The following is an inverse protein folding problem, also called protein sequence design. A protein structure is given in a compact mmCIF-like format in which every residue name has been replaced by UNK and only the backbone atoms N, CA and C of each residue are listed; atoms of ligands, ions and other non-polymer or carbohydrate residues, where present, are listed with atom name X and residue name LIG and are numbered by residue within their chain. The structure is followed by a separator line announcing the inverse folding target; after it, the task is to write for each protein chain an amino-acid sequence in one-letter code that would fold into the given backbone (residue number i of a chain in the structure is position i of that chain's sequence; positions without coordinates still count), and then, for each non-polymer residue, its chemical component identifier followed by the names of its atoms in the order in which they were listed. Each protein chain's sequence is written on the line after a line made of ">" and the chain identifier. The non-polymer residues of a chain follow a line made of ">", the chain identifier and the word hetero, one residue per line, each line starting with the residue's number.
data_IF_144102474729
#
_entry.id   IF_144102474729
#
_cell.length_a   1.000
_cell.length_b   1.000
_cell.length_c   1.000
_cell.angle_alpha   90.00
_cell.angle_beta   90.00
_cell.angle_gamma   90.00
#
_symmetry.space_group_name_H-M   'P 1'
#
loop_
_entity.id
_entity.type
_entity.pdbx_description
1 polymer ?
#
# COMPACT_ATOMS: atom_id res chain seq x y z
N UNK A 1 25.48 -5.90 43.25
CA UNK A 1 24.45 -5.77 42.08
C UNK A 1 25.22 -6.50 41.09
N UNK A 2 25.06 -7.56 40.85
CA UNK A 2 25.14 -8.72 39.45
C UNK A 2 24.37 -7.99 38.70
N UNK A 3 24.88 -7.42 37.19
CA UNK A 3 24.06 -7.64 36.25
C UNK A 3 23.68 -9.25 35.64
N UNK A 4 22.55 -9.07 35.14
CA UNK A 4 22.26 -10.30 34.82
C UNK A 4 22.54 -10.50 33.38
N UNK A 5 23.38 -11.07 32.81
CA UNK A 5 24.46 -11.30 31.73
C UNK A 5 23.27 -11.79 30.44
N UNK A 6 22.43 -12.28 30.72
CA UNK A 6 21.14 -13.14 30.00
C UNK A 6 20.04 -11.57 29.79
N UNK A 7 19.61 -11.02 30.70
CA UNK A 7 19.04 -9.74 30.49
C UNK A 7 19.30 -8.71 29.86
N UNK A 8 20.69 -8.92 29.65
CA UNK A 8 21.69 -7.40 28.96
C UNK A 8 21.17 -7.94 27.55
N UNK A 9 21.89 -9.41 27.45
CA UNK A 9 21.94 -9.89 26.01
C UNK A 9 21.02 -9.77 25.33
N UNK A 10 19.76 -10.27 25.77
CA UNK A 10 18.35 -9.96 25.21
C UNK A 10 17.66 -8.64 25.04
N UNK A 11 18.30 -8.10 26.12
CA UNK A 11 17.96 -6.60 25.67
C UNK A 11 18.71 -5.74 24.47
N UNK A 12 20.17 -6.25 24.61
CA UNK A 12 20.94 -5.95 23.29
C UNK A 12 20.26 -6.64 22.05
N UNK A 13 19.97 -7.88 21.85
CA UNK A 13 19.30 -8.56 21.15
C UNK A 13 18.66 -7.79 20.04
N UNK A 14 17.66 -7.12 20.91
CA UNK A 14 16.27 -6.50 20.64
C UNK A 14 16.66 -5.04 20.19
N UNK A 15 17.62 -4.70 20.72
CA UNK A 15 17.38 -3.54 20.12
C UNK A 15 18.89 -3.50 19.10
N UNK A 16 19.42 -4.21 18.41
CA UNK A 16 19.66 -4.91 17.05
C UNK A 16 18.61 -4.93 16.08
N UNK A 17 17.94 -5.86 16.58
CA UNK A 17 16.85 -6.40 15.44
C UNK A 17 15.85 -4.97 15.09
N UNK A 18 15.44 -4.44 16.58
CA UNK A 18 14.41 -3.23 16.35
C UNK A 18 15.43 -1.92 15.21
N UNK A 19 16.57 -1.89 15.23
CA UNK A 19 17.06 -1.05 14.35
C UNK A 19 17.10 -1.56 13.34
N UNK A 20 17.98 -2.88 12.84
CA UNK A 20 17.63 -3.78 11.23
C UNK A 20 16.39 -3.63 11.16
N UNK A 21 15.68 -3.65 11.67
CA UNK A 21 13.72 -3.35 10.99
C UNK A 21 13.72 -2.21 10.43
N UNK A 22 13.85 -1.17 11.13
CA UNK A 22 14.02 0.60 11.00
C UNK A 22 14.70 0.80 10.37
N UNK A 23 15.63 0.32 10.18
CA UNK A 23 17.11 0.52 8.92
C UNK A 23 16.14 0.20 7.38
N UNK A 24 15.54 -1.64 7.28
CA UNK A 24 15.10 -1.67 5.98
C UNK A 24 13.93 -1.44 5.65
N UNK A 25 12.86 -0.41 6.64
CA UNK A 25 11.53 0.49 6.51
C UNK A 25 11.95 1.88 5.72
N UNK A 26 12.95 2.26 6.25
CA UNK A 26 13.92 3.28 5.77
C UNK A 26 14.78 3.13 3.84
N UNK A 27 15.01 1.76 4.02
CA UNK A 27 15.42 1.85 2.80
C UNK A 27 14.63 1.18 2.00
N UNK A 28 13.66 0.78 2.30
CA UNK A 28 12.26 0.89 1.14
C UNK A 28 11.60 2.26 0.84
N UNK A 29 11.34 3.23 1.84
CA UNK A 29 10.90 4.07 1.93
C UNK A 29 12.20 5.19 0.65
N UNK A 30 13.53 4.92 0.70
CA UNK A 30 14.09 5.46 0.00
C UNK A 30 14.57 5.15 -1.36
N UNK A 31 13.68 3.79 -1.66
CA UNK A 31 14.06 3.40 -3.24
C UNK A 31 12.52 4.00 -3.99
N UNK A 32 11.72 4.02 -3.06
CA UNK A 32 10.39 4.71 -3.89
C UNK A 32 10.60 6.24 -4.02
N UNK A 33 11.77 7.05 -3.13
CA UNK A 33 11.56 8.73 -3.55
C UNK A 33 13.26 9.09 -3.94
N UNK A 34 14.00 7.95 -4.37
CA UNK A 34 14.95 8.43 -5.42
C UNK A 34 14.90 7.55 -6.94
N UNK A 35 15.17 8.63 -7.38
CA UNK A 35 15.42 8.12 -8.90
C UNK A 35 16.77 8.14 -8.81
N UNK A 36 17.12 6.50 -10.13
CA UNK A 36 18.32 6.77 -10.88
C UNK A 36 19.16 7.87 -11.03
N UNK A 37 18.66 8.80 -11.57
CA UNK A 37 19.33 10.27 -11.95
C UNK A 37 19.79 11.04 -10.28
N UNK A 38 19.25 10.58 -9.31
CA UNK A 38 19.29 11.24 -7.94
C UNK A 38 20.94 10.79 -7.72
N UNK A 39 21.28 9.34 -7.90
CA UNK A 39 22.29 9.21 -7.65
C UNK A 39 23.37 8.45 -7.92
N UNK A 40 24.35 10.02 -8.34
CA UNK A 40 25.49 10.46 -9.12
C UNK A 40 26.98 9.62 -8.55
N UNK A 41 26.41 9.35 -6.98
CA UNK A 41 27.82 8.41 -6.49
C UNK A 41 27.88 6.98 -6.10
N UNK A 42 27.18 6.32 -6.47
CA UNK A 42 27.12 4.65 -5.95
C UNK A 42 28.35 4.35 -6.45
N UNK A 43 28.85 3.78 -5.08
CA UNK A 43 30.13 2.58 -5.65
C UNK A 43 30.16 1.54 -6.82
N UNK A 44 30.77 1.09 -7.76
CA UNK A 44 30.82 -0.10 -8.51
C UNK A 44 31.18 -1.30 -7.44
N UNK A 45 31.83 -1.05 -6.41
CA UNK A 45 32.76 -2.49 -5.54
C UNK A 45 31.24 -3.45 -5.32
N UNK A 46 30.06 -2.76 -5.00
CA UNK A 46 28.59 -3.36 -4.56
C UNK A 46 27.96 -4.17 -5.89
N UNK A 47 28.68 -4.37 -7.09
CA UNK A 47 28.10 -5.29 -8.15
C UNK A 47 28.12 -6.76 -7.54
N UNK A 48 26.67 -7.33 -7.50
CA UNK A 48 26.94 -8.76 -7.09
C UNK A 48 25.86 -9.08 -8.23
N UNK A 49 26.01 -10.85 -8.64
CA UNK A 49 25.54 -10.94 -9.66
C UNK A 49 24.23 -11.88 -9.86
N UNK A 50 23.61 -11.75 -10.77
CA UNK A 50 21.98 -12.15 -10.29
C UNK A 50 22.23 -14.02 -10.30
N UNK A 51 21.26 -14.13 -8.80
CA UNK A 51 21.26 -15.50 -8.56
C UNK A 51 21.59 -15.59 -7.09
N UNK A 52 22.77 -14.76 -7.01
CA UNK A 52 23.62 -15.80 -5.12
C UNK A 52 22.99 -14.57 -4.75
N UNK A 53 22.69 -15.26 -3.56
CA UNK A 53 21.96 -15.21 -2.32
C UNK A 53 22.08 -13.59 -1.66
N UNK A 54 21.24 -13.03 -2.07
CA UNK A 54 21.09 -11.26 -1.69
C UNK A 54 20.52 -11.61 -0.19
N UNK A 55 21.60 -11.84 0.72
CA UNK A 55 21.84 -11.34 2.35
C UNK A 55 23.19 -10.56 2.12
N UNK A 56 23.13 -9.40 1.93
CA UNK A 56 24.32 -8.73 2.34
C UNK A 56 24.68 -8.88 3.97
N UNK A 57 25.83 -9.78 4.29
CA UNK A 57 26.65 -9.30 5.32
C UNK A 57 27.21 -8.25 5.40
N UNK A 58 27.22 -7.78 5.96
CA UNK A 58 27.70 -6.26 6.54
C UNK A 58 27.37 -5.51 7.40
N UNK A 59 27.93 -4.10 7.78
CA UNK A 59 27.08 -3.02 8.30
C UNK A 59 26.26 -2.52 7.70
N UNK A 60 25.28 -1.46 8.41
CA UNK A 60 24.03 -0.99 7.54
C UNK A 60 24.65 -0.02 6.54
N UNK A 61 25.75 0.70 6.73
CA UNK A 61 26.75 1.81 5.50
C UNK A 61 26.99 0.71 4.16
N UNK A 62 27.03 -0.32 4.68
CA UNK A 62 27.77 -0.99 3.23
C UNK A 62 26.45 -1.57 2.47
N UNK A 63 25.62 -2.37 3.06
CA UNK A 63 23.79 -2.83 3.02
C UNK A 63 23.19 -1.77 2.14
N UNK A 64 23.50 -0.18 2.87
CA UNK A 64 22.67 1.25 1.78
C UNK A 64 23.45 1.29 0.79
N UNK A 65 24.72 1.21 0.70
CA UNK A 65 25.49 1.59 -0.02
C UNK A 65 25.53 0.70 -1.59
N UNK A 66 24.95 -1.14 -0.92
CA UNK A 66 24.58 -1.85 -1.81
C UNK A 66 23.40 -1.34 -2.52
N UNK A 67 22.13 -1.14 -1.97
CA UNK A 67 20.81 -0.80 -2.51
C UNK A 67 20.73 0.11 -3.13
N UNK A 68 21.72 1.51 -2.73
CA UNK A 68 21.99 2.20 -3.54
C UNK A 68 22.84 2.26 -5.32
N UNK A 69 23.67 1.36 -5.22
CA UNK A 69 24.39 1.01 -6.39
C UNK A 69 23.68 -0.20 -7.36
N UNK A 70 22.53 -0.76 -7.01
CA UNK A 70 21.55 -1.86 -7.42
C UNK A 70 20.10 -0.77 -7.68
N UNK A 71 19.95 0.40 -7.17
CA UNK A 71 19.10 1.00 -7.70
C UNK A 71 19.33 1.92 -8.66
N UNK A 72 19.91 2.45 -8.85
CA UNK A 72 20.84 3.05 -9.93
C UNK A 72 20.91 2.27 -10.85
N UNK A 73 21.75 1.18 -11.02
CA UNK A 73 22.72 -0.16 -11.99
C UNK A 73 21.61 -0.83 -12.93
N UNK A 74 20.36 -1.36 -11.47
CA UNK A 74 19.23 -1.87 -12.38
C UNK A 74 17.98 -1.51 -11.99
N UNK A 75 17.52 -0.51 -11.39
CA UNK A 75 16.67 -0.12 -11.33
C UNK A 75 15.50 -0.30 -10.00
N UNK A 76 14.60 0.33 -9.91
CA UNK A 76 13.32 0.32 -8.67
C UNK A 76 13.69 -1.59 -8.53
N UNK A 77 12.67 -2.51 -9.38
CA UNK A 77 12.53 -3.58 -8.76
C UNK A 77 13.34 -4.50 -8.90
N UNK A 78 14.52 -4.52 -9.30
CA UNK A 78 15.90 -4.97 -8.40
C UNK A 78 15.84 -4.63 -7.13
N UNK A 79 16.12 -3.58 -6.50
CA UNK A 79 16.33 -2.89 -5.39
C UNK A 79 15.39 -3.20 -4.59
N UNK A 80 14.47 -3.56 -5.00
CA UNK A 80 12.90 -4.07 -4.14
C UNK A 80 13.17 -5.41 -3.73
N UNK A 81 13.18 -6.52 -4.85
CA UNK A 81 13.68 -7.67 -4.41
C UNK A 81 14.48 -8.35 -3.40
N UNK A 82 15.85 -6.95 -3.80
CA UNK A 82 17.24 -7.09 -2.55
C UNK A 82 16.07 -6.49 -1.27
N UNK A 83 15.60 -5.27 -1.08
CA UNK A 83 15.16 -4.95 0.56
C UNK A 83 13.96 -5.74 0.87
N UNK A 84 13.48 -6.14 -0.22
CA UNK A 84 12.13 -7.03 0.45
C UNK A 84 12.59 -8.67 1.23
N UNK A 85 13.59 -9.02 0.50
CA UNK A 85 13.97 -10.47 0.53
C UNK A 85 14.74 -10.00 2.17
N UNK A 86 15.49 -8.92 2.41
CA UNK A 86 15.90 -8.68 4.01
C UNK A 86 14.91 -8.33 4.80
N UNK A 87 13.95 -7.93 4.57
CA UNK A 87 12.58 -7.80 5.47
C UNK A 87 12.52 -8.88 5.90
N UNK A 88 12.02 -10.07 4.86
CA UNK A 88 11.79 -11.06 4.75
C UNK A 88 12.78 -11.97 6.06
N UNK A 89 13.95 -11.84 5.85
CA UNK A 89 14.99 -12.24 6.77
C UNK A 89 14.94 -12.31 8.43
N UNK A 90 14.80 -10.36 8.36
CA UNK A 90 14.72 -10.01 9.86
C UNK A 90 13.68 -9.32 10.54
N UNK A 91 11.76 -9.79 9.38
CA UNK A 91 10.52 -9.76 10.32
C UNK A 91 10.38 -11.28 10.36
N UNK A 92 11.15 -11.82 9.49
CA UNK A 92 10.27 -13.17 9.89
C UNK A 92 9.10 -13.40 8.47
N UNK A 93 8.69 -14.68 8.12
CA UNK A 93 8.11 -15.19 6.65
C UNK A 93 6.63 -15.13 7.39
N UNK A 94 6.21 -15.17 8.37
CA UNK A 94 5.34 -14.90 9.37
C UNK A 94 4.76 -13.66 9.23
N UNK A 95 5.32 -13.03 8.80
CA UNK A 95 5.15 -11.29 8.92
C UNK A 95 5.12 -10.59 7.38
N UNK A 96 4.29 -11.97 6.13
CA UNK A 96 4.31 -11.74 4.88
C UNK A 96 3.33 -10.36 5.11
N UNK A 97 2.53 -10.71 5.43
CA UNK A 97 1.65 -9.61 4.75
C UNK A 97 2.02 -8.01 5.53
N UNK A 98 2.27 -7.96 7.35
CA UNK A 98 3.19 -6.73 7.29
C UNK A 98 3.77 -6.25 6.18
N UNK A 99 5.10 -7.02 5.24
CA UNK A 99 5.93 -6.61 4.28
C UNK A 99 5.17 -5.94 3.26
N UNK A 100 4.55 -6.89 3.04
CA UNK A 100 3.40 -6.84 1.93
C UNK A 100 2.56 -5.15 1.41
N UNK A 101 2.21 -4.89 2.88
CA UNK A 101 1.29 -3.65 3.17
C UNK A 101 2.02 -2.59 2.66
N UNK A 102 3.48 -2.76 4.20
CA UNK A 102 4.28 -1.60 4.05
C UNK A 102 4.80 -1.74 1.80
N UNK A 103 5.09 -2.61 1.36
CA UNK A 103 5.68 -2.44 -0.27
C UNK A 103 4.16 -1.49 -0.53
N UNK A 104 2.67 -2.00 -0.65
CA UNK A 104 1.61 -1.59 -0.86
C UNK A 104 1.27 -0.01 -1.02
N UNK A 105 1.75 0.59 0.32
CA UNK A 105 1.68 1.88 0.39
C UNK A 105 2.39 2.76 0.11
N UNK A 106 3.77 2.55 -0.07
CA UNK A 106 5.12 2.67 -0.67
C UNK A 106 4.56 2.88 -2.63
N UNK A 107 4.22 2.15 -3.39
CA UNK A 107 3.26 1.48 -4.29
C UNK A 107 2.43 2.72 -4.58
N UNK A 108 1.32 2.80 -3.30
CA UNK A 108 0.37 3.88 -3.79
C UNK A 108 0.79 5.24 -3.70
N UNK A 109 2.11 5.13 -2.94
CA UNK A 109 1.51 7.06 -2.85
C UNK A 109 2.99 7.60 -3.95
N UNK A 110 3.83 6.28 -4.72
CA UNK A 110 4.72 6.69 -5.89
C UNK A 110 3.28 6.56 -7.06
N UNK A 111 2.48 5.83 -7.36
CA UNK A 111 1.21 5.92 -8.14
C UNK A 111 0.71 7.09 -8.10
N UNK A 112 0.08 7.48 -7.23
CA UNK A 112 -0.61 8.97 -6.77
C UNK A 112 0.32 10.05 -7.23
N UNK A 113 1.41 10.32 -6.77
CA UNK A 113 2.21 11.36 -7.05
C UNK A 113 2.73 11.49 -8.19
N UNK A 114 2.45 10.68 -8.74
CA UNK A 114 2.85 10.32 -10.58
C UNK A 114 1.52 10.88 -11.18
N UNK A 115 0.25 10.87 -10.56
CA UNK A 115 -0.70 11.21 -11.60
C UNK A 115 -1.62 10.22 -12.19
N UNK A 116 -0.93 8.80 -11.66
CA UNK A 116 -1.22 7.15 -12.20
C UNK A 116 -2.59 6.89 -11.24
N UNK A 117 -3.63 7.81 -11.00
CA UNK A 117 -4.69 7.09 -9.75
C UNK A 117 -5.80 6.21 -10.81
N UNK A 118 -5.98 6.29 -11.76
CA UNK A 118 -6.60 4.78 -12.06
C UNK A 118 -6.13 3.23 -11.67
N UNK A 119 -4.35 3.42 -12.22
CA UNK A 119 -3.56 2.08 -11.96
C UNK A 119 -3.28 1.72 -10.34
N UNK A 120 -3.37 3.14 -9.53
CA UNK A 120 -3.40 3.15 -8.34
C UNK A 120 -4.73 2.46 -7.38
N UNK A 121 -5.75 2.96 -8.08
CA UNK A 121 -7.15 1.95 -7.87
C UNK A 121 -7.22 0.49 -8.49
N UNK A 122 -6.68 0.04 -9.15
CA UNK A 122 -6.60 -1.25 -10.02
C UNK A 122 -5.85 -2.12 -9.17
N UNK A 123 -4.45 -1.31 -8.62
CA UNK A 123 -3.37 -1.88 -7.98
C UNK A 123 -4.34 -2.53 -6.40
N UNK A 124 -4.52 -1.50 -5.67
CA UNK A 124 -5.13 -1.55 -4.35
C UNK A 124 -6.14 -2.51 -4.51
N UNK A 125 -7.09 -2.75 -5.14
CA UNK A 125 -8.75 -3.63 -5.17
C UNK A 125 -7.82 -4.99 -5.61
N UNK A 126 -6.54 -5.49 -6.56
CA UNK A 126 -6.02 -6.47 -6.54
C UNK A 126 -5.52 -7.15 -5.31
N UNK A 127 -4.57 -6.10 -4.86
CA UNK A 127 -4.21 -6.22 -3.83
C UNK A 127 -5.09 -6.96 -2.43
N UNK A 128 -6.45 -6.21 -1.85
CA UNK A 128 -6.98 -6.13 -1.10
C UNK A 128 -7.88 -7.31 -1.65
N UNK A 129 -7.97 -8.05 -2.47
CA UNK A 129 -8.56 -9.03 -3.00
C UNK A 129 -7.58 -10.63 -2.60
N UNK A 130 -6.31 -10.26 -2.86
CA UNK A 130 -5.30 -11.22 -2.06
C UNK A 130 -5.05 -10.91 -0.76
N UNK A 131 -4.99 -9.94 -0.35
CA UNK A 131 -5.02 -10.00 1.45
C UNK A 131 -6.35 -10.34 2.02
N UNK A 132 -7.33 -10.22 1.85
CA UNK A 132 -8.62 -10.63 2.62
C UNK A 132 -8.99 -12.12 1.93
N UNK A 133 -8.67 -13.06 1.14
CA UNK A 133 -8.84 -13.95 0.42
C UNK A 133 -8.06 -15.30 1.15
N UNK A 134 -6.51 -14.84 1.50
CA UNK A 134 -6.01 -14.87 2.50
C UNK A 134 -6.14 -15.15 4.36
N UNK A 135 -6.79 -13.86 4.41
CA UNK A 135 -7.10 -13.72 6.11
C UNK A 135 -8.53 -14.23 6.45
N UNK A 136 -9.95 -14.20 5.45
CA UNK A 136 -10.83 -14.76 5.62
C UNK A 136 -11.29 -16.03 4.60
N UNK A 137 -12.29 -17.01 5.30
CA UNK A 137 -12.47 -17.97 5.09
C UNK A 137 -14.05 -18.20 3.50
N UNK A 138 -13.71 -16.80 3.07
CA UNK A 138 -14.99 -16.22 1.37
C UNK A 138 -14.59 -17.37 0.35
N UNK A 139 -15.33 -18.08 0.10
CA UNK A 139 -15.18 -18.46 -1.18
C UNK A 139 -15.04 -18.11 -2.50
N UNK A 140 -16.66 -16.52 -2.26
CA UNK A 140 -16.39 -16.01 -3.54
C UNK A 140 -15.67 -15.29 -4.14
N UNK A 141 -14.56 -15.11 -5.31
CA UNK A 141 -14.15 -14.04 -6.05
C UNK A 141 -14.02 -12.98 -5.58
N UNK A 142 -15.57 -12.57 -5.53
CA UNK A 142 -15.62 -10.97 -5.43
C UNK A 142 -15.52 -10.48 -4.54
N UNK A 143 -14.78 -9.13 -4.88
CA UNK A 143 -13.81 -8.91 -3.59
C UNK A 143 -15.03 -8.21 -2.75
N UNK A 144 -16.27 -7.68 -2.96
CA UNK A 144 -17.61 -7.30 -2.56
C UNK A 144 -17.40 -8.01 -1.23
N UNK A 145 -18.01 -9.26 -1.61
CA UNK A 145 -17.90 -10.12 -0.61
C UNK A 145 -16.92 -10.52 0.66
N UNK A 146 -15.93 -10.55 -0.37
CA UNK A 146 -14.77 -10.41 0.68
C UNK A 146 -14.55 -9.81 1.84
N UNK A 147 -14.92 -8.23 1.15
CA UNK A 147 -14.73 -7.13 2.43
C UNK A 147 -15.49 -7.44 3.51
N UNK A 148 -16.97 -8.08 3.03
CA UNK A 148 -17.94 -8.08 4.27
C UNK A 148 -17.95 -9.13 4.66
N UNK A 149 -17.18 -10.21 4.54
CA UNK A 149 -17.06 -11.16 5.94
C UNK A 149 -15.60 -10.98 6.33
N UNK A 150 -14.79 -10.28 5.86
CA UNK A 150 -13.94 -9.61 6.58
C UNK A 150 -14.21 -8.47 8.06
N UNK A 151 -15.48 -7.88 7.85
CA UNK A 151 -15.88 -6.87 8.92
C UNK A 151 -16.87 -7.97 9.93
N UNK A 152 -17.42 -9.01 8.96
CA UNK A 152 -18.10 -9.98 9.94
C UNK A 152 -17.54 -11.02 10.66
N UNK A 153 -15.86 -11.16 10.12
CA UNK A 153 -14.95 -11.83 11.03
C UNK A 153 -13.78 -10.91 11.96
N UNK A 154 -13.89 -9.82 12.15
CA UNK A 154 -13.53 -8.73 12.94
C UNK A 154 -11.99 -8.61 12.19
N UNK A 155 -11.77 -8.62 11.09
CA UNK A 155 -10.29 -8.22 10.44
C UNK A 155 -10.55 -7.33 9.69
N UNK A 156 -11.86 -6.51 9.69
CA UNK A 156 -12.02 -4.77 8.84
C UNK A 156 -12.92 -4.42 10.18
N UNK A 157 -12.70 -3.01 10.74
CA UNK A 157 -13.46 -2.60 11.41
C UNK A 157 -14.64 -1.85 10.41
N UNK A 158 -15.94 -1.15 10.89
CA UNK A 158 -16.92 -0.71 9.75
C UNK A 158 -16.06 0.57 9.50
N UNK A 159 -15.67 1.50 9.48
CA UNK A 159 -14.54 2.35 8.49
C UNK A 159 -14.10 1.56 7.46
N UNK A 160 -12.86 0.82 8.16
CA UNK A 160 -12.12 -0.19 6.77
C UNK A 160 -12.80 -0.92 5.98
N UNK A 161 -14.54 -1.45 6.31
CA UNK A 161 -15.31 -1.64 5.16
C UNK A 161 -15.64 -0.55 4.14
N UNK A 162 -16.55 0.46 4.95
CA UNK A 162 -17.16 1.55 4.22
C UNK A 162 -15.75 1.76 3.33
N UNK A 163 -14.58 2.47 3.52
CA UNK A 163 -13.68 2.54 3.10
C UNK A 163 -13.38 1.89 1.46
N UNK A 164 -13.13 0.27 1.92
CA UNK A 164 -12.79 -0.85 0.98
C UNK A 164 -14.13 -0.84 -0.12
N UNK A 165 -15.19 -0.66 0.40
CA UNK A 165 -16.77 -0.77 -0.26
C UNK A 165 -16.34 0.31 -1.33
N UNK A 166 -16.24 1.75 -1.37
CA UNK A 166 -16.06 3.06 -1.75
C UNK A 166 -14.99 3.08 -3.27
N UNK A 167 -13.65 2.06 -2.76
CA UNK A 167 -11.99 2.15 -3.27
C UNK A 167 -13.01 0.91 -4.19
N UNK A 168 -13.55 -0.07 -3.65
CA UNK A 168 -13.97 -0.90 -4.95
C UNK A 168 -15.02 -0.70 -6.23
N UNK A 169 -15.77 0.30 -5.87
CA UNK A 169 -16.39 0.84 -6.65
C UNK A 169 -16.08 1.73 -7.48
N UNK A 170 -15.01 2.55 -6.99
CA UNK A 170 -14.11 3.30 -8.21
C UNK A 170 -13.61 2.68 -8.94
N UNK A 171 -13.22 1.49 -8.46
CA UNK A 171 -12.11 0.79 -9.22
C UNK A 171 -13.60 0.03 -10.38
N UNK A 172 -14.36 -0.31 -9.61
CA UNK A 172 -15.23 -0.80 -10.58
C UNK A 172 -15.96 0.22 -11.99
N UNK A 173 -15.93 1.42 -11.55
CA UNK A 173 -16.02 2.29 -12.60
C UNK A 173 -14.93 2.66 -13.53
N UNK A 174 -13.75 2.38 -12.88
CA UNK A 174 -12.45 2.46 -13.52
C UNK A 174 -12.31 1.35 -14.66
N UNK A 175 -12.33 -0.01 -14.36
CA UNK A 175 -11.87 -0.97 -14.79
C UNK A 175 -13.14 -1.17 -15.82
N UNK A 176 -14.24 -0.78 -15.64
CA UNK A 176 -15.17 -1.77 -16.78
C UNK A 176 -15.37 -0.58 -17.78
N UNK A 177 -15.22 0.30 -17.40
CA UNK A 177 -15.06 1.70 -18.90
C UNK A 177 -13.81 2.23 -18.82
N UNK A 178 -13.38 2.38 -20.64
CA UNK A 178 -12.36 2.75 -21.09
C UNK A 178 -11.65 3.63 -20.35
N UNK A 179 -10.42 4.12 -19.90
CA UNK A 179 -9.58 5.38 -19.71
C UNK A 179 -10.55 6.77 -19.60
N UNK A 180 -11.06 6.70 -20.68
CA UNK A 180 -11.31 8.40 -21.07
C UNK A 180 -12.73 7.79 -20.48
N UNK A 181 -13.52 7.27 -20.63
CA UNK A 181 -14.96 6.90 -20.37
C UNK A 181 -15.40 6.23 -19.48
N UNK A 182 -14.96 6.78 -17.79
CA UNK A 182 -15.36 6.63 -16.65
C UNK A 182 -16.59 7.37 -16.57
N UNK A 183 -17.39 6.63 -15.96
CA UNK A 183 -18.35 7.30 -15.69
C UNK A 183 -18.94 8.49 -14.54
N UNK A 184 -17.57 8.16 -13.66
CA UNK A 184 -17.49 9.20 -12.55
C UNK A 184 -16.27 10.50 -12.31
N UNK A 185 -16.38 11.61 -12.20
CA UNK A 185 -15.59 12.57 -12.19
C UNK A 185 -14.06 12.17 -12.38
N UNK A 186 -13.26 12.79 -12.43
CA UNK A 186 -11.70 12.08 -11.85
C UNK A 186 -11.15 12.19 -10.67
N UNK A 187 -11.75 13.69 -10.22
CA UNK A 187 -11.74 14.07 -8.73
C UNK A 187 -11.84 12.90 -7.89
N UNK A 188 -12.98 11.83 -7.93
CA UNK A 188 -13.37 11.05 -7.34
C UNK A 188 -12.24 9.52 -7.06
N UNK A 189 -11.59 9.77 -8.19
CA UNK A 189 -10.46 8.87 -8.75
C UNK A 189 -9.48 8.94 -7.98
N UNK A 190 -8.60 10.25 -8.18
CA UNK A 190 -7.39 11.12 -7.31
C UNK A 190 -7.93 10.82 -6.03
N UNK A 191 -9.35 11.29 -5.25
CA UNK A 191 -9.60 11.07 -4.17
C UNK A 191 -9.27 9.38 -4.08
N UNK A 192 -9.76 8.54 -4.45
CA UNK A 192 -10.17 7.53 -4.09
C UNK A 192 -8.23 6.50 -3.88
N UNK A 193 -7.27 7.33 -5.02
CA UNK A 193 -6.04 6.74 -4.78
C UNK A 193 -5.37 7.68 -3.57
N UNK A 194 -5.88 8.71 -2.52
CA UNK A 194 -4.89 9.65 -1.90
C UNK A 194 -5.73 8.39 -0.22
N UNK A 195 -6.88 8.10 -0.71
CA UNK A 195 -7.57 7.88 0.52
C UNK A 195 -7.41 6.27 0.78
N UNK A 196 -6.85 5.39 -0.11
CA UNK A 196 -6.41 4.13 -0.06
C UNK A 196 -5.17 3.98 0.30
N UNK A 197 -4.08 5.23 0.60
CA UNK A 197 -2.45 4.98 1.99
C UNK A 197 -3.64 5.08 2.70
N UNK A 198 -4.81 5.83 3.30
CA UNK A 198 -5.22 5.92 4.78
C UNK A 198 -5.58 4.47 4.88
N UNK A 199 -6.40 3.87 3.99
CA UNK A 199 -6.92 2.35 4.46
C UNK A 199 -5.47 1.62 4.84
N UNK A 200 -4.56 1.25 3.86
CA UNK A 200 -3.39 0.81 3.59
C UNK A 200 -2.83 1.17 5.37
N UNK A 201 -2.56 2.43 5.43
CA UNK A 201 -1.92 2.66 6.98
C UNK A 201 -2.90 1.82 8.40
N UNK A 202 -4.24 2.21 8.14
CA UNK A 202 -4.88 1.51 9.51
C UNK A 202 -4.82 -0.13 9.14
N UNK A 203 -4.78 -0.74 8.13
CA UNK A 203 -4.06 -2.22 8.32
C UNK A 203 -3.55 -2.29 8.41
N UNK A 204 -1.82 -1.29 8.01
CA UNK A 204 -0.70 -1.80 8.28
C UNK A 204 -0.76 -1.75 10.23
N UNK A 205 -0.98 -0.78 10.76
CA UNK A 205 -1.27 -0.64 12.25
C UNK A 205 -1.96 -2.17 12.55
N UNK A 206 -3.14 -2.50 12.71
CA UNK A 206 -3.76 -3.82 12.88
C UNK A 206 -3.15 -5.02 12.83
N UNK A 207 -1.87 -4.95 11.92
CA UNK A 207 -0.88 -5.58 12.13
C UNK A 207 0.14 -5.79 12.48
N UNK A 208 0.39 -4.33 13.77
CA UNK A 208 1.30 -4.42 14.64
C UNK A 208 2.86 -3.57 14.15
N UNK A 209 2.36 -2.64 12.82
CA UNK A 209 3.38 -1.74 12.69
C UNK A 209 2.32 -0.44 12.87
N UNK A 210 3.11 0.39 14.11
CA UNK A 210 2.58 1.57 14.66
C UNK A 210 2.50 2.61 13.94
N UNK A 211 4.19 3.00 13.46
CA UNK A 211 4.20 3.95 12.84
C UNK A 211 4.66 3.66 11.41
N UNK A 212 4.18 4.58 10.75
CA UNK A 212 5.41 4.55 9.21
C UNK A 212 5.08 5.94 8.61
N UNK A 213 6.38 6.25 7.65
CA UNK A 213 7.10 7.35 7.36
C UNK A 213 6.05 8.03 6.41
N UNK A 214 5.03 6.87 5.43
CA UNK A 214 4.52 7.28 4.89
C UNK A 214 3.13 7.95 5.42
N UNK A 215 3.02 9.56 5.86
CA UNK A 215 1.64 9.70 6.69
C UNK A 215 0.74 9.65 6.15
N UNK A 216 -0.58 8.98 6.79
CA UNK A 216 -2.27 9.12 6.07
C UNK A 216 -1.94 10.52 5.79
N UNK A 217 -3.25 10.35 4.69
CA UNK A 217 -3.44 11.37 3.99
C UNK A 217 -4.38 12.14 4.86
N UNK A 218 -5.36 11.56 5.11
CA UNK A 218 -6.28 12.03 5.67
C UNK A 218 -6.96 11.46 6.77
N UNK A 219 -7.53 12.14 8.09
CA UNK A 219 -8.36 11.42 8.56
C UNK A 219 -9.78 10.53 8.35
N UNK A 220 -9.72 9.58 8.70
CA UNK A 220 -11.55 9.28 8.59
C UNK A 220 -12.72 10.28 8.88
N UNK A 221 -13.00 10.96 9.56
CA UNK A 221 -13.65 11.81 9.74
C UNK A 221 -14.02 12.84 8.17
N UNK A 222 -12.65 13.34 7.97
CA UNK A 222 -12.46 14.11 6.78
C UNK A 222 -12.61 13.36 5.46
N UNK A 223 -12.58 12.06 5.44
CA UNK A 223 -12.88 10.86 4.32
C UNK A 223 -14.02 10.90 4.38
N UNK A 224 -15.09 10.52 5.01
CA UNK A 224 -16.28 10.17 4.52
C UNK A 224 -17.05 11.24 4.71
N UNK A 225 -16.43 12.83 5.00
CA UNK A 225 -17.16 14.07 4.88
C UNK A 225 -17.14 13.81 3.38
N UNK A 226 -16.17 13.71 2.61
CA UNK A 226 -15.75 14.48 1.27
C UNK A 226 -16.44 13.08 0.46
N UNK A 227 -16.58 11.84 1.06
CA UNK A 227 -17.20 10.97 0.19
C UNK A 227 -18.98 11.34 0.24
N UNK A 228 -19.16 11.80 1.38
CA UNK A 228 -20.75 11.86 1.75
C UNK A 228 -21.37 13.30 0.90
N UNK A 229 -20.39 14.19 1.61
CA UNK A 229 -21.20 15.95 1.31
C UNK A 229 -20.72 16.08 0.11
N UNK A 230 -19.60 16.09 -0.44
CA UNK A 230 -18.69 16.59 -1.40
C UNK A 230 -19.39 15.63 -2.60
N UNK A 231 -19.04 14.21 -2.95
CA UNK A 231 -19.38 13.31 -3.45
C UNK A 231 -21.24 13.51 -4.20
N UNK A 232 -21.63 13.19 -2.45
CA UNK A 232 -23.05 13.03 -3.12
C UNK A 232 -23.34 11.23 -2.36
N UNK A 233 -22.48 10.71 -1.53
CA UNK A 233 -22.78 9.10 -1.99
C UNK A 233 -23.11 8.63 -0.72
N UNK A 234 -24.50 7.70 -0.57
CA UNK A 234 -25.22 7.77 0.46
C UNK A 234 -24.78 5.93 0.60
N UNK A 235 -24.21 5.48 2.27
CA UNK A 235 -24.42 4.75 2.41
C UNK A 235 -25.36 3.47 2.92
N UNK A 236 -25.81 2.07 2.19
CA UNK A 236 -26.85 1.76 2.29
C UNK A 236 -26.41 0.69 3.55
N UNK A 237 -27.59 0.58 4.66
CA UNK A 237 -26.52 0.13 5.76
C UNK A 237 -26.96 -1.53 5.78
N UNK A 238 -28.09 -2.07 4.65
CA UNK A 238 -28.76 -2.81 5.07
C UNK A 238 -28.22 -4.02 3.77
N UNK A 239 -27.79 -3.49 2.91
CA UNK A 239 -26.68 -3.66 1.35
C UNK A 239 -25.16 -3.68 1.66
N UNK A 240 -24.85 -2.96 2.92
CA UNK A 240 -23.01 -2.65 3.00
C UNK A 240 -22.75 -2.11 1.85
N UNK A 241 -22.87 -1.31 1.10
CA UNK A 241 -22.58 -0.52 -0.35
C UNK A 241 -23.00 1.12 -0.07
N UNK A 242 -22.24 1.70 -0.96
CA UNK A 242 -22.28 3.35 -1.46
C UNK A 242 -23.38 3.37 -2.43
N UNK A 243 -24.13 3.96 -2.68
CA UNK A 243 -25.11 4.75 -3.89
C UNK A 243 -24.51 4.54 -5.33
N UNK A 244 -24.34 4.15 -6.35
CA UNK A 244 -24.17 4.02 -7.77
C UNK A 244 -24.52 5.26 -8.22
N UNK A 245 -25.23 6.26 -8.09
CA UNK A 245 -25.49 7.37 -8.36
C UNK A 245 -24.77 8.84 -7.49
N UNK A 246 -23.50 9.06 -7.34
CA UNK A 246 -22.71 10.23 -6.99
C UNK A 246 -23.37 11.25 -7.81
N UNK A 247 -23.21 12.96 -7.32
CA UNK A 247 -23.63 14.08 -7.40
C UNK A 247 -22.42 14.62 -9.03
N UNK A 248 -21.40 13.93 -8.45
CA UNK A 248 -20.18 14.06 -9.54
C UNK A 248 -19.72 13.09 -10.83
N UNK A 249 -21.05 13.24 -11.46
CA UNK A 249 -21.04 12.27 -12.59
C UNK A 249 -20.92 12.99 -13.86
N UNK A 250 -19.83 12.53 -15.03
CA UNK A 250 -19.88 13.20 -16.18
C UNK A 250 -21.01 13.15 -16.90
N UNK A 251 -21.82 13.87 -16.88
CA UNK A 251 -23.17 13.89 -17.70
C UNK A 251 -23.15 13.95 -19.19
N UNK A 252 -23.25 12.47 -20.07
CA UNK A 252 -23.17 12.34 -20.96
C UNK A 252 -24.23 12.39 -21.86
N UNK A 253 -24.75 13.65 -22.38
CA UNK A 253 -25.62 13.90 -23.23
C UNK A 253 -25.47 13.65 -24.15
N UNK A 254 -25.53 12.81 -25.09
CA UNK A 254 -25.51 12.06 -26.55
C UNK A 254 -26.98 12.84 -26.67
N UNK A 255 -26.49 14.06 -27.55
CA UNK A 255 -27.86 14.29 -28.28
C UNK A 255 -27.75 13.88 -29.72
N UNK A 256 -28.00 13.15 -29.72
CA UNK A 256 -28.40 12.37 -31.48
C UNK A 256 -29.39 12.98 -31.94
N UNK A 257 -28.81 14.24 -32.28
CA UNK A 257 -30.00 15.41 -33.61
C UNK A 257 -29.38 15.04 -34.50
N UNK A 258 -30.56 13.68 -35.05
CA UNK A 258 -30.70 13.38 -36.72
C UNK A 258 -30.62 15.00 -37.31
N UNK A 259 -29.56 15.06 -38.08
CA UNK A 259 -29.66 15.84 -39.24
C UNK A 259 -30.28 15.15 -40.68
#
# INVERSE_FOLDING_TARGET
>A
MSIDEDELRERLQEGIETNNKRFLINALVYCYHHSEDDLQDAERQFDVGRGEVIVASGSFSEIFEQMRYELRTKGLEFALVWVVGNMFQYFGTDKRHQIITMVEICEMDRLVSNNQFIQANIHLCSYLGQYLKEQNDEQDSNLYYRIQTARDEEVFSEQQERLAQFLRDVRNDAAHNFWLETEWSFVIHEFAGIVAITLLDDVLRDLGITSWPVEPNLSWGNVFRVIEDEFGFEWDEDEREWSDIPREKYQREYSWSYS
#
